data_IF_703800950049
#
_entry.id   IF_703800950049
#
_cell.length_a   1.000
_cell.length_b   1.000
_cell.length_c   1.000
_cell.angle_alpha   90.00
_cell.angle_beta   90.00
_cell.angle_gamma   90.00
#
_symmetry.space_group_name_H-M   'P 1'
#
loop_
_entity.id
_entity.type
_entity.pdbx_description
1 polymer ?
#
# COMPACT_ATOMS: atom_id res chain seq x y z
N UNK A 1 -10.48 -11.60 -30.98
CA UNK A 1 -9.59 -9.77 -30.81
C UNK A 1 -10.30 -9.52 -29.40
N UNK A 2 -11.21 -9.99 -28.19
CA UNK A 2 -11.49 -9.29 -27.34
C UNK A 2 -10.27 -9.96 -26.01
N UNK A 3 -9.46 -11.20 -26.24
CA UNK A 3 -8.61 -11.88 -25.43
C UNK A 3 -7.38 -11.01 -25.83
N UNK A 4 -7.03 -10.51 -26.82
CA UNK A 4 -5.79 -9.81 -27.06
C UNK A 4 -5.99 -8.03 -26.24
N UNK A 5 -7.28 -7.65 -25.97
CA UNK A 5 -7.54 -6.51 -25.27
C UNK A 5 -6.86 -7.17 -23.57
N UNK A 6 -7.51 -8.42 -23.18
CA UNK A 6 -7.58 -8.70 -21.80
C UNK A 6 -5.83 -8.53 -21.45
N UNK A 7 -5.46 -9.16 -22.15
CA UNK A 7 -3.65 -10.15 -22.18
C UNK A 7 -3.40 -8.21 -21.94
N UNK A 8 -3.25 -7.27 -22.71
CA UNK A 8 -2.92 -6.15 -22.90
C UNK A 8 -2.93 -4.96 -21.51
N UNK A 9 -4.15 -5.29 -21.04
CA UNK A 9 -4.68 -4.50 -19.73
C UNK A 9 -3.88 -5.35 -18.47
N UNK A 10 -4.01 -6.49 -18.80
CA UNK A 10 -3.26 -7.25 -17.38
C UNK A 10 -2.43 -6.89 -17.62
N UNK A 11 -1.51 -7.09 -18.49
CA UNK A 11 0.01 -6.87 -18.54
C UNK A 11 0.37 -5.44 -18.32
N UNK A 12 -0.76 -4.23 -18.67
CA UNK A 12 -0.14 -2.63 -17.97
C UNK A 12 -0.72 -2.73 -16.41
N UNK A 13 -1.59 -3.40 -15.80
CA UNK A 13 -1.55 -3.82 -14.40
C UNK A 13 -0.28 -4.37 -13.85
N UNK A 14 0.08 -5.73 -14.14
CA UNK A 14 1.30 -5.50 -13.59
C UNK A 14 2.37 -4.76 -13.66
N UNK A 15 2.69 -4.40 -15.24
CA UNK A 15 3.85 -2.75 -15.23
C UNK A 15 3.53 -1.71 -13.90
N UNK A 16 1.81 -1.32 -13.62
CA UNK A 16 1.99 -0.43 -12.80
C UNK A 16 2.32 -0.65 -11.81
N UNK A 17 1.68 -1.88 -10.94
CA UNK A 17 2.52 -2.44 -9.64
C UNK A 17 3.57 -2.30 -9.37
N UNK A 18 4.41 -2.98 -10.65
CA UNK A 18 6.03 -3.22 -10.30
C UNK A 18 6.90 -1.44 -10.59
N UNK A 19 5.83 -0.39 -11.17
CA UNK A 19 6.51 1.01 -11.48
C UNK A 19 5.75 1.35 -9.52
N UNK A 20 4.68 1.13 -8.88
CA UNK A 20 4.20 2.26 -7.55
C UNK A 20 5.20 1.55 -6.63
N UNK A 21 5.43 -0.43 -7.07
CA UNK A 21 6.59 -0.58 -5.71
C UNK A 21 8.12 0.00 -5.67
N UNK A 22 8.61 0.38 -7.09
CA UNK A 22 10.22 0.64 -7.66
C UNK A 22 10.08 2.23 -7.49
N UNK A 23 9.02 3.16 -7.65
CA UNK A 23 8.94 4.14 -7.20
C UNK A 23 7.70 5.44 -6.38
N UNK A 24 6.85 5.08 -6.74
CA UNK A 24 5.95 5.27 -5.38
C UNK A 24 6.31 4.62 -4.18
N UNK A 25 6.83 3.87 -3.90
CA UNK A 25 7.22 3.93 -2.18
C UNK A 25 8.12 4.36 -1.47
N UNK A 26 9.38 4.02 -2.62
CA UNK A 26 10.78 5.20 -2.25
C UNK A 26 10.04 6.51 -2.20
N UNK A 27 9.65 7.44 -3.08
CA UNK A 27 8.97 8.83 -3.02
C UNK A 27 8.20 9.27 -2.05
N UNK A 28 7.23 7.67 -1.41
CA UNK A 28 6.29 8.28 -0.43
C UNK A 28 7.07 8.16 0.76
N UNK A 29 8.13 7.31 0.92
CA UNK A 29 8.83 7.44 1.86
C UNK A 29 9.58 8.56 2.05
N UNK A 30 10.45 8.75 1.16
CA UNK A 30 11.31 10.44 1.18
C UNK A 30 10.60 11.81 1.36
N UNK A 31 8.81 11.78 0.75
CA UNK A 31 8.20 12.75 0.67
C UNK A 31 7.77 12.55 2.43
N UNK A 32 7.69 11.61 3.06
CA UNK A 32 7.26 11.18 4.50
C UNK A 32 8.26 11.58 5.17
N UNK A 33 9.48 11.52 4.96
CA UNK A 33 10.77 12.18 5.65
C UNK A 33 10.74 13.23 5.59
N UNK A 34 10.75 14.46 4.60
CA UNK A 34 10.42 15.83 4.67
C UNK A 34 9.27 16.43 5.35
N UNK A 35 8.21 15.66 5.40
CA UNK A 35 7.01 16.19 6.35
C UNK A 35 7.08 15.95 7.16
N UNK A 36 7.61 14.45 8.28
CA UNK A 36 8.24 14.69 9.33
C UNK A 36 9.22 15.54 9.84
N UNK A 37 9.97 15.95 9.03
CA UNK A 37 11.56 17.34 9.68
C UNK A 37 10.35 18.66 9.54
N UNK A 38 9.36 19.19 8.44
CA UNK A 38 8.96 20.44 8.20
C UNK A 38 7.98 19.92 9.63
N UNK A 39 7.19 19.41 9.99
CA UNK A 39 6.08 19.21 10.90
C UNK A 39 6.96 19.36 12.37
N UNK A 40 8.24 18.56 12.52
CA UNK A 40 9.48 18.54 13.48
C UNK A 40 9.18 20.30 14.15
N UNK A 41 9.96 21.07 12.63
CA UNK A 41 10.10 22.23 13.37
C UNK A 41 9.21 23.38 13.41
N UNK A 42 8.01 22.78 13.44
CA UNK A 42 6.55 23.40 13.60
C UNK A 42 6.16 22.78 15.09
N UNK A 43 6.89 22.40 15.72
CA UNK A 43 6.34 21.75 16.94
C UNK A 43 5.26 21.17 17.04
N UNK A 44 4.68 20.29 16.12
CA UNK A 44 3.90 19.27 16.22
C UNK A 44 3.66 17.87 16.67
N UNK A 45 2.33 17.40 17.22
CA UNK A 45 2.57 16.41 17.73
C UNK A 45 3.25 15.07 17.07
N UNK A 46 3.91 14.15 17.46
CA UNK A 46 4.63 12.90 16.97
C UNK A 46 3.44 11.88 16.53
N UNK A 47 2.27 11.93 17.29
CA UNK A 47 1.18 11.28 17.04
C UNK A 47 0.17 11.57 15.55
N UNK A 48 0.61 12.94 15.03
CA UNK A 48 -0.12 13.29 14.19
C UNK A 48 1.08 12.91 12.71
N UNK A 49 2.35 13.12 13.24
CA UNK A 49 3.30 12.69 11.86
C UNK A 49 3.21 11.55 11.58
N UNK A 50 2.97 10.58 12.31
CA UNK A 50 2.71 8.74 12.65
C UNK A 50 1.63 8.40 11.68
N UNK A 51 0.15 9.53 12.23
CA UNK A 51 -1.34 9.24 11.54
C UNK A 51 -0.84 9.81 10.11
N UNK A 52 -0.26 10.56 9.65
CA UNK A 52 -0.01 10.86 8.36
C UNK A 52 1.05 9.46 7.43
N UNK A 53 1.97 9.16 7.94
CA UNK A 53 2.89 8.12 7.46
C UNK A 53 2.11 7.06 7.30
N UNK A 54 1.50 6.87 8.32
CA UNK A 54 0.18 5.79 8.15
C UNK A 54 -1.07 5.66 7.27
N UNK A 55 -1.51 6.82 7.08
CA UNK A 55 -2.27 7.14 6.18
C UNK A 55 -1.77 6.99 4.57
N UNK A 56 -0.58 7.35 4.55
CA UNK A 56 0.11 7.52 2.99
C UNK A 56 0.35 5.73 2.74
N UNK A 57 0.92 4.88 3.74
CA UNK A 57 1.37 3.81 3.74
C UNK A 57 0.22 2.69 3.26
N UNK A 58 -1.25 2.70 4.01
CA UNK A 58 -2.47 2.76 3.99
C UNK A 58 -2.84 2.76 2.08
N UNK A 59 -3.01 3.82 2.09
CA UNK A 59 -3.03 4.21 0.86
C UNK A 59 -2.12 3.40 -0.26
N UNK A 60 -1.10 3.44 -0.37
CA UNK A 60 -0.12 2.65 -1.29
C UNK A 60 -0.51 1.02 -1.54
N UNK A 61 -1.12 0.63 -0.08
CA UNK A 61 -1.19 -0.78 0.22
C UNK A 61 -2.82 -0.94 -0.72
N UNK A 62 -3.60 0.26 -0.42
CA UNK A 62 -4.70 -0.11 -1.44
C UNK A 62 -4.41 -0.26 -2.65
N UNK A 63 -3.69 0.63 -3.26
CA UNK A 63 -3.20 0.74 -4.94
C UNK A 63 -2.98 -0.88 -5.23
N UNK A 64 -1.84 -1.45 -4.68
CA UNK A 64 -1.37 -2.69 -4.45
C UNK A 64 -2.50 -3.92 -4.76
N UNK A 65 -3.67 -3.92 -3.57
CA UNK A 65 -4.62 -4.30 -3.89
C UNK A 65 -5.80 -4.14 -5.06
N UNK A 66 -5.48 -3.17 -5.53
CA UNK A 66 -6.62 -2.53 -6.52
C UNK A 66 -5.75 -2.99 -7.60
N UNK A 67 -4.62 -2.50 -8.05
CA UNK A 67 -3.99 -3.26 -9.17
C UNK A 67 -4.25 -5.20 -9.27
N UNK A 68 -4.18 -6.21 -8.53
CA UNK A 68 -4.27 -7.07 -8.02
C UNK A 68 -5.92 -7.85 -8.48
N UNK A 69 -6.80 -7.11 -7.98
CA UNK A 69 -8.05 -6.73 -8.03
C UNK A 69 -8.37 -6.79 -10.03
N UNK A 70 -7.90 -5.65 -10.71
CA UNK A 70 -8.03 -5.40 -11.90
C UNK A 70 -7.43 -6.39 -12.62
N UNK A 71 -5.92 -6.73 -12.18
CA UNK A 71 -5.19 -8.03 -13.03
C UNK A 71 -6.00 -9.32 -12.96
N UNK A 72 -6.63 -9.69 -12.02
CA UNK A 72 -7.74 -10.76 -11.78
C UNK A 72 -8.54 -10.78 -12.51
N UNK A 73 -9.73 -9.47 -12.62
CA UNK A 73 -10.79 -9.61 -13.51
C UNK A 73 -10.07 -9.35 -15.15
N UNK A 74 -8.83 -8.79 -14.91
CA UNK A 74 -8.35 -8.85 -16.63
C UNK A 74 -8.57 -9.76 -17.78
N UNK A 75 -7.07 -10.88 -16.30
CA UNK A 75 -6.25 -11.91 -16.74
C UNK A 75 -6.62 -13.14 -16.02
N UNK A 76 -7.77 -13.55 -15.67
CA UNK A 76 -7.89 -14.33 -14.39
C UNK A 76 -6.75 -14.94 -13.51
N UNK A 77 -6.57 -16.19 -13.02
CA UNK A 77 -5.62 -16.53 -12.06
C UNK A 77 -4.22 -16.78 -12.75
N UNK A 78 -3.12 -16.71 -12.32
CA UNK A 78 -1.87 -16.49 -13.33
C UNK A 78 -0.71 -16.53 -12.05
N UNK A 79 -0.04 -17.09 -11.96
CA UNK A 79 1.47 -17.12 -11.19
C UNK A 79 1.70 -15.62 -11.21
N UNK A 80 1.89 -14.67 -12.01
CA UNK A 80 2.01 -13.58 -11.93
C UNK A 80 1.22 -13.12 -10.70
N UNK A 81 -0.44 -13.20 -11.16
CA UNK A 81 -1.59 -12.75 -9.78
C UNK A 81 -1.11 -13.43 -8.29
N UNK A 82 -0.75 -14.12 -8.66
CA UNK A 82 -0.59 -14.90 -7.12
C UNK A 82 1.05 -14.61 -6.38
N UNK A 83 1.75 -14.33 -7.00
CA UNK A 83 2.96 -13.31 -6.64
C UNK A 83 2.84 -11.79 -6.02
N UNK A 84 1.98 -11.33 -7.24
CA UNK A 84 1.39 -9.61 -6.72
C UNK A 84 0.32 -10.17 -5.64
N UNK A 85 -0.49 -10.55 -5.40
CA UNK A 85 -1.13 -10.91 -4.56
C UNK A 85 -0.73 -11.46 -2.90
N UNK A 86 0.52 -12.41 -2.70
CA UNK A 86 1.06 -12.51 -2.06
C UNK A 86 2.20 -11.14 -1.23
N UNK A 87 2.60 -10.74 -2.56
CA UNK A 87 3.45 -9.31 -1.69
C UNK A 87 2.35 -8.52 -1.13
N UNK A 88 1.28 -8.16 -1.60
CA UNK A 88 -0.01 -7.11 -1.30
C UNK A 88 -0.49 -7.44 0.11
N UNK A 89 -0.80 -8.71 0.35
CA UNK A 89 -0.69 -9.57 1.51
C UNK A 89 0.31 -9.71 2.81
N UNK A 90 1.82 -9.70 2.44
CA UNK A 90 2.89 -9.31 2.75
C UNK A 90 2.81 -7.57 3.34
N UNK A 91 2.45 -7.00 2.50
CA UNK A 91 2.51 -5.39 3.44
C UNK A 91 1.21 -5.57 4.34
N UNK A 92 0.20 -5.80 4.02
CA UNK A 92 -0.98 -5.82 4.71
C UNK A 92 -0.46 -6.38 6.15
N UNK A 93 0.00 -7.77 6.34
CA UNK A 93 0.08 -8.39 7.37
C UNK A 93 1.14 -7.98 8.33
N UNK A 94 2.51 -6.97 7.38
CA UNK A 94 3.02 -6.17 8.34
C UNK A 94 2.87 -4.47 9.03
N UNK A 95 1.48 -4.27 8.43
CA UNK A 95 0.66 -3.07 8.63
C UNK A 95 -0.15 -3.66 9.73
N UNK A 96 -0.59 -4.90 9.97
CA UNK A 96 -1.67 -5.17 10.71
C UNK A 96 -0.66 -5.37 12.21
N UNK A 97 0.30 -6.22 11.80
CA UNK A 97 1.17 -6.86 13.03
C UNK A 97 2.36 -6.52 13.56
N UNK A 98 2.37 -4.69 13.19
CA UNK A 98 3.60 -3.83 13.39
C UNK A 98 2.81 -3.39 14.44
N UNK A 99 3.36 -3.96 16.11
CA UNK A 99 3.28 -3.41 17.09
C UNK A 99 2.26 -2.11 17.39
N UNK A 100 2.84 -1.15 18.21
CA UNK A 100 2.34 0.37 18.95
C UNK A 100 0.89 0.90 18.21
N UNK A 101 1.44 0.62 16.70
CA UNK A 101 0.67 1.52 15.68
C UNK A 101 -0.41 1.01 14.63
N UNK A 102 -0.35 -0.09 14.91
CA UNK A 102 -1.20 -0.82 14.24
C UNK A 102 -2.80 -0.56 13.92
N UNK A 103 -3.16 -0.36 12.69
CA UNK A 103 -4.90 -0.25 12.98
C UNK A 103 -5.72 -1.25 14.34
N UNK A 104 -5.22 -2.57 14.08
CA UNK A 104 -5.89 -3.22 14.78
C UNK A 104 -5.54 -3.54 15.92
N UNK A 105 -4.06 -2.45 16.82
CA UNK A 105 -4.08 -2.56 17.92
C UNK A 105 -4.48 -1.06 18.22
N UNK A 106 -4.84 -0.39 17.58
CA UNK A 106 -5.59 1.32 18.25
C UNK A 106 -6.92 0.83 18.15
N UNK A 107 -7.68 -0.03 17.11
CA UNK A 107 -8.75 -0.63 17.08
C UNK A 107 -9.11 -1.45 18.72
N UNK A 108 -8.36 -2.27 19.27
CA UNK A 108 -8.43 -2.96 19.86
C UNK A 108 -8.40 -1.84 21.66
N UNK A 109 -7.33 -1.09 21.38
CA UNK A 109 -7.46 -0.22 22.71
C UNK A 109 -8.80 0.50 22.52
N UNK A 110 -9.27 1.15 21.28
CA UNK A 110 -10.75 1.71 21.91
C UNK A 110 -11.58 1.15 21.83
N UNK A 111 -11.93 -0.16 21.72
CA UNK A 111 -12.97 -1.44 22.43
C UNK A 111 -12.41 -1.27 23.73
N UNK A 112 -11.28 -1.74 24.49
CA UNK A 112 -11.06 -1.97 25.44
C UNK A 112 -11.18 -0.60 26.79
N UNK A 113 -11.18 0.17 25.97
CA UNK A 113 -11.53 1.75 27.50
C UNK A 113 -13.40 2.22 27.25
#
# INVERSE_FOLDING_TARGET
MARSETEKQATYYVRSFLLLNLFGFPVAGYVSSLLARTLAAANVSGDIIMMIALSIGICLILANAWFVFKCWRAGGISSTLAALALWTFACIATLLLYSTYSPLNLAMLMAAG
#
